data_IF_083908991873
#
_entry.id   IF_083908991873
#
_cell.length_a   1.000
_cell.length_b   1.000
_cell.length_c   1.000
_cell.angle_alpha   90.00
_cell.angle_beta   90.00
_cell.angle_gamma   90.00
#
_symmetry.space_group_name_H-M   'P 1'
#
loop_
_entity.id
_entity.type
_entity.pdbx_description
1 polymer ?
#
# COMPACT_ATOMS: atom_id res chain seq x y z
N UNK A 1 18.92 -23.26 -12.38
CA UNK A 1 18.66 -23.34 -11.34
C UNK A 1 17.02 -23.85 -10.97
N UNK A 2 17.23 -24.71 -10.38
CA UNK A 2 15.48 -25.60 -10.09
C UNK A 2 15.85 -25.01 -8.75
N UNK A 3 14.19 -24.33 -8.79
CA UNK A 3 14.06 -23.85 -7.95
C UNK A 3 13.21 -22.14 -7.96
N UNK A 4 12.66 -21.14 -7.39
CA UNK A 4 12.40 -20.22 -7.47
C UNK A 4 10.72 -20.29 -7.65
N UNK A 5 10.77 -18.97 -7.74
CA UNK A 5 8.90 -18.70 -8.28
C UNK A 5 8.64 -19.18 -9.51
N UNK A 6 7.47 -19.82 -9.79
CA UNK A 6 7.53 -20.28 -10.76
C UNK A 6 6.15 -20.00 -11.39
N UNK A 7 5.24 -18.64 -10.81
CA UNK A 7 4.52 -17.56 -11.15
C UNK A 7 4.47 -16.14 -10.63
N UNK A 8 3.94 -15.40 -10.80
CA UNK A 8 4.09 -14.00 -10.15
C UNK A 8 2.87 -13.45 -10.20
N UNK A 9 2.19 -13.19 -8.88
CA UNK A 9 0.86 -12.70 -9.23
C UNK A 9 0.45 -10.85 -9.17
N UNK A 10 -0.30 -10.11 -9.67
CA UNK A 10 -0.43 -8.52 -9.57
C UNK A 10 -1.95 -8.71 -9.12
N UNK A 11 -2.12 -7.20 -8.91
CA UNK A 11 -3.38 -7.07 -8.91
C UNK A 11 -3.66 -5.93 -9.46
N UNK A 12 -4.90 -5.35 -10.30
CA UNK A 12 -5.73 -4.56 -10.88
C UNK A 12 -6.72 -3.68 -10.42
N UNK A 13 -7.35 -2.62 -9.36
CA UNK A 13 -8.54 -2.61 -9.11
C UNK A 13 -9.11 -1.11 -9.66
N UNK A 14 -10.29 -0.95 -9.50
CA UNK A 14 -10.84 -0.09 -9.97
C UNK A 14 -11.90 0.65 -8.88
N UNK A 15 -12.26 1.92 -8.54
CA UNK A 15 -13.51 3.04 -8.28
C UNK A 15 -14.76 2.11 -8.58
N UNK A 16 -15.59 1.95 -7.62
CA UNK A 16 -16.91 1.08 -7.54
C UNK A 16 -17.75 1.88 -8.57
N UNK A 17 -18.26 1.50 -9.24
CA UNK A 17 -19.17 1.85 -10.61
C UNK A 17 -18.06 2.68 -11.76
N UNK A 18 -16.78 2.41 -11.79
CA UNK A 18 -16.40 3.26 -12.94
C UNK A 18 -16.42 2.34 -14.05
N UNK A 19 -16.16 1.17 -13.80
CA UNK A 19 -16.37 0.65 -15.14
C UNK A 19 -16.82 -0.66 -15.00
N UNK A 20 -17.50 -1.68 -16.12
CA UNK A 20 -17.65 -2.65 -16.82
C UNK A 20 -17.10 -3.88 -16.63
N UNK A 21 -17.21 -5.13 -15.91
CA UNK A 21 -17.03 -6.35 -16.22
C UNK A 21 -16.01 -6.51 -17.31
N UNK A 22 -16.48 -6.29 -18.68
CA UNK A 22 -15.96 -6.35 -19.57
C UNK A 22 -15.08 -4.94 -20.02
N UNK A 23 -15.13 -4.12 -19.37
CA UNK A 23 -13.99 -2.84 -19.37
C UNK A 23 -12.52 -3.02 -18.31
N UNK A 24 -13.19 -3.51 -17.18
CA UNK A 24 -12.33 -3.87 -16.30
C UNK A 24 -11.34 -5.13 -17.13
N UNK A 25 -11.94 -6.04 -17.61
CA UNK A 25 -11.10 -7.54 -17.93
C UNK A 25 -10.63 -6.87 -19.30
N UNK A 26 -10.68 -6.41 -20.15
CA UNK A 26 -10.06 -5.29 -21.32
C UNK A 26 -8.47 -4.51 -20.90
N UNK A 27 -9.15 -3.40 -19.78
CA UNK A 27 -7.89 -2.99 -19.36
C UNK A 27 -6.76 -4.13 -18.46
N UNK A 28 -7.15 -5.01 -17.59
CA UNK A 28 -6.20 -5.27 -17.49
C UNK A 28 -5.10 -6.59 -18.05
N UNK A 29 -6.08 -7.21 -19.26
CA UNK A 29 -5.32 -7.94 -20.34
C UNK A 29 -4.41 -7.01 -21.46
N UNK A 30 -4.94 -5.38 -21.47
CA UNK A 30 -3.98 -4.74 -22.24
C UNK A 30 -2.96 -4.20 -21.60
N UNK A 31 -3.25 -4.13 -19.54
CA UNK A 31 -2.02 -3.77 -19.16
C UNK A 31 -1.08 -4.57 -18.95
N UNK A 32 -1.35 -6.18 -18.85
CA UNK A 32 -0.52 -7.43 -18.55
C UNK A 32 0.16 -7.59 -20.33
N UNK A 33 -0.60 -7.40 -21.39
CA UNK A 33 0.57 -7.80 -22.32
C UNK A 33 1.46 -6.58 -22.53
N UNK A 34 0.86 -5.05 -22.57
CA UNK A 34 2.00 -4.44 -22.47
C UNK A 34 3.44 -4.30 -21.76
N UNK A 35 2.96 -5.15 -20.52
CA UNK A 35 4.16 -5.32 -19.43
C UNK A 35 5.33 -6.72 -19.62
N UNK A 36 4.32 -7.74 -19.98
CA UNK A 36 4.86 -8.78 -20.41
C UNK A 36 4.33 -9.26 -21.76
N UNK A 37 3.61 -9.05 -22.56
CA UNK A 37 2.86 -9.79 -23.18
C UNK A 37 3.84 -10.44 -24.23
N UNK A 38 5.30 -9.78 -24.57
CA UNK A 38 6.30 -9.85 -25.03
C UNK A 38 6.80 -11.11 -25.45
N UNK A 39 6.94 -11.67 -23.81
CA UNK A 39 8.07 -12.48 -23.29
C UNK A 39 7.50 -13.57 -22.51
N UNK A 40 5.99 -13.61 -21.75
CA UNK A 40 5.99 -14.24 -20.72
C UNK A 40 4.17 -14.84 -20.86
N UNK A 41 3.98 -16.13 -21.09
CA UNK A 41 2.37 -16.33 -21.15
C UNK A 41 1.80 -15.38 -19.54
N UNK A 42 1.01 -15.16 -19.46
CA UNK A 42 -0.19 -14.15 -18.93
C UNK A 42 -1.59 -14.92 -18.61
N UNK A 43 -2.09 -14.85 -17.52
CA UNK A 43 -4.00 -15.25 -17.45
C UNK A 43 -4.26 -14.33 -16.42
N UNK A 44 -5.28 -13.38 -17.18
CA UNK A 44 -6.18 -12.14 -16.55
C UNK A 44 -7.75 -12.88 -16.19
N UNK A 45 -7.68 -12.82 -14.91
CA UNK A 45 -9.33 -13.07 -14.39
C UNK A 45 -9.63 -11.77 -13.75
N UNK A 46 -11.13 -11.69 -13.83
CA UNK A 46 -11.95 -10.17 -13.45
C UNK A 46 -12.67 -11.08 -12.38
N UNK A 47 -12.70 -10.05 -11.03
CA UNK A 47 -13.53 -10.64 -9.77
C UNK A 47 -14.96 -10.08 -10.01
N UNK A 48 -15.77 -10.23 -10.03
CA UNK A 48 -16.89 -9.81 -10.14
C UNK A 48 -18.28 -9.75 -8.62
N UNK A 49 -17.60 -10.35 -7.30
CA UNK A 49 -18.20 -10.67 -6.14
C UNK A 49 -18.07 -9.19 -5.53
N UNK A 50 -17.07 -8.48 -5.89
CA UNK A 50 -16.92 -7.53 -4.48
C UNK A 50 -17.58 -6.18 -4.93
N UNK A 51 -17.22 -5.22 -4.34
CA UNK A 51 -18.02 -3.72 -4.37
C UNK A 51 -16.94 -3.01 -5.39
N UNK A 52 -15.79 -3.64 -5.86
CA UNK A 52 -14.76 -3.05 -6.43
C UNK A 52 -14.05 -3.94 -7.40
N UNK A 53 -14.52 -3.92 -8.16
CA UNK A 53 -14.48 -4.81 -9.59
C UNK A 53 -12.79 -5.22 -9.60
N UNK A 54 -12.05 -5.90 -9.96
CA UNK A 54 -10.25 -6.00 -9.75
C UNK A 54 -9.70 -7.11 -10.53
N UNK A 55 -8.74 -7.13 -10.67
CA UNK A 55 -8.39 -7.92 -12.14
C UNK A 55 -7.38 -8.85 -11.10
N UNK A 56 -7.35 -10.08 -11.48
CA UNK A 56 -5.68 -11.08 -11.04
C UNK A 56 -4.84 -11.42 -12.23
N UNK A 57 -3.58 -10.57 -12.54
CA UNK A 57 -2.71 -10.96 -12.87
C UNK A 57 -1.75 -11.97 -12.31
N UNK A 58 -1.78 -13.26 -13.47
CA UNK A 58 -1.10 -13.87 -13.02
C UNK A 58 -0.28 -14.22 -14.50
N UNK A 59 1.63 -14.22 -13.94
CA UNK A 59 2.74 -14.14 -15.13
C UNK A 59 3.52 -15.85 -15.23
N UNK A 60 3.78 -16.20 -15.80
CA UNK A 60 4.38 -17.53 -16.10
C UNK A 60 5.94 -16.69 -15.03
N UNK A 61 6.72 -17.30 -14.23
CA UNK A 61 8.31 -17.04 -14.31
C UNK A 61 9.54 -17.36 -15.23
N UNK A 62 8.63 -17.60 -16.23
CA UNK A 62 9.22 -18.93 -17.45
C UNK A 62 9.17 -17.49 -18.92
N UNK A 63 10.10 -16.85 -19.27
CA UNK A 63 10.06 -16.65 -21.00
C UNK A 63 9.85 -18.05 -22.10
N UNK A 64 8.36 -17.65 -22.68
CA UNK A 64 7.98 -18.84 -23.33
C UNK A 64 9.33 -18.69 -25.08
N UNK A 65 10.09 -17.60 -25.21
CA UNK A 65 10.65 -17.42 -26.18
C UNK A 65 12.13 -17.58 -25.82
N UNK A 66 12.42 -17.19 -24.68
CA UNK A 66 14.30 -17.06 -23.79
C UNK A 66 14.40 -18.08 -23.02
N UNK A 67 13.39 -19.11 -21.91
CA UNK A 67 13.46 -19.86 -21.07
C UNK A 67 14.29 -19.31 -19.92
N UNK A 68 14.39 -17.97 -19.97
CA UNK A 68 14.78 -17.42 -18.99
C UNK A 68 13.93 -17.24 -17.93
N UNK A 69 14.25 -17.04 -16.79
CA UNK A 69 13.28 -16.70 -15.67
C UNK A 69 13.34 -14.82 -15.49
N UNK A 70 12.07 -14.72 -15.04
CA UNK A 70 11.62 -13.23 -14.96
C UNK A 70 12.26 -12.95 -12.93
N UNK A 71 13.14 -12.05 -13.33
CA UNK A 71 13.49 -11.41 -11.96
C UNK A 71 12.66 -9.88 -11.85
N UNK A 72 11.87 -10.25 -10.92
CA UNK A 72 10.96 -9.34 -10.11
C UNK A 72 11.56 -8.25 -9.56
N UNK A 73 11.58 -7.65 -9.62
CA UNK A 73 12.19 -6.13 -9.56
C UNK A 73 11.53 -4.89 -8.44
N UNK A 74 11.78 -4.21 -7.56
CA UNK A 74 10.56 -3.07 -7.46
C UNK A 74 10.65 -2.01 -8.33
N UNK A 75 11.28 -1.87 -9.14
CA UNK A 75 11.18 -1.22 -10.55
C UNK A 75 10.21 -1.68 -11.38
N UNK A 76 10.02 -3.07 -11.26
CA UNK A 76 8.70 -3.56 -12.06
C UNK A 76 7.48 -3.14 -11.20
N UNK A 77 7.65 -2.96 -10.33
CA UNK A 77 6.00 -2.46 -9.76
C UNK A 77 5.70 -1.20 -9.74
N UNK A 78 6.21 -0.34 -10.49
CA UNK A 78 6.76 1.31 -10.50
C UNK A 78 6.32 1.33 -12.33
N UNK A 79 6.75 0.23 -12.97
CA UNK A 79 6.33 0.30 -14.12
C UNK A 79 5.33 -0.22 -14.54
N UNK A 80 4.67 -1.38 -13.70
CA UNK A 80 3.36 -2.16 -13.57
C UNK A 80 2.28 -0.73 -13.61
N UNK A 81 2.46 -0.48 -12.70
CA UNK A 81 1.86 0.90 -11.91
C UNK A 81 1.71 1.84 -13.43
N UNK A 82 3.18 2.38 -14.28
CA UNK A 82 2.70 3.21 -15.06
C UNK A 82 2.12 2.99 -16.17
N UNK A 83 1.93 1.52 -16.57
CA UNK A 83 1.31 0.89 -17.28
C UNK A 83 0.25 1.04 -17.55
N UNK A 84 -0.41 0.16 -15.95
CA UNK A 84 -1.67 0.60 -15.67
C UNK A 84 -2.41 2.14 -15.78
N UNK A 85 -1.49 2.88 -15.31
CA UNK A 85 -2.71 4.38 -14.98
C UNK A 85 -2.51 4.61 -16.34
N UNK A 86 -1.47 4.42 -17.53
CA UNK A 86 -1.62 5.47 -18.84
C UNK A 86 -2.62 4.06 -19.46
N UNK A 87 -3.12 3.31 -19.06
CA UNK A 87 -4.09 2.31 -19.93
C UNK A 87 -5.24 2.76 -19.54
N UNK A 88 -5.35 3.28 -18.18
CA UNK A 88 -6.81 3.28 -17.29
C UNK A 88 -6.84 5.20 -18.14
N UNK A 89 -6.33 6.21 -18.11
CA UNK A 89 -6.34 7.28 -18.84
C UNK A 89 -6.50 7.49 -20.31
N UNK A 90 -6.08 6.41 -21.10
CA UNK A 90 -6.38 6.46 -22.80
C UNK A 90 -7.87 5.88 -22.72
N UNK A 91 -8.49 5.45 -21.52
CA UNK A 91 -9.83 4.71 -21.65
C UNK A 91 -10.73 5.51 -20.55
N UNK A 92 -10.26 6.83 -20.71
CA UNK A 92 -10.61 7.91 -19.69
C UNK A 92 -11.46 7.60 -18.11
N UNK A 93 -10.64 6.09 -17.67
CA UNK A 93 -10.99 6.30 -16.42
C UNK A 93 -9.86 6.95 -15.59
N UNK A 94 -10.32 7.18 -14.15
CA UNK A 94 -9.45 7.61 -12.63
C UNK A 94 -8.33 7.04 -12.51
N UNK A 95 -6.88 7.98 -11.96
CA UNK A 95 -5.95 7.21 -11.68
C UNK A 95 -5.85 7.95 -10.60
N UNK A 96 -4.93 6.95 -9.49
CA UNK A 96 -4.62 7.66 -8.07
C UNK A 96 -3.07 8.61 -8.54
N UNK A 97 -3.57 9.07 -7.58
CA UNK A 97 -2.43 10.42 -7.86
C UNK A 97 -1.07 10.00 -7.36
N UNK A 98 0.27 10.13 -7.32
CA UNK A 98 1.21 9.75 -6.53
C UNK A 98 1.13 10.02 -5.50
N UNK A 99 0.66 8.97 -4.97
CA UNK A 99 0.74 9.37 -3.12
C UNK A 99 1.91 8.78 -2.81
N UNK A 100 2.43 9.74 -1.79
CA UNK A 100 3.22 8.98 -0.20
C UNK A 100 2.43 7.83 0.08
N UNK A 101 3.29 7.01 -0.50
CA UNK A 101 2.79 5.42 0.02
C UNK A 101 3.20 5.30 1.37
N UNK A 102 2.58 6.08 2.65
CA UNK A 102 2.62 5.51 3.39
C UNK A 102 1.55 4.25 4.09
N UNK A 103 2.53 3.23 3.76
CA UNK A 103 1.05 1.86 3.65
C UNK A 103 0.34 1.93 5.36
N UNK A 104 -0.35 1.84 4.71
CA UNK A 104 -1.58 1.42 6.29
C UNK A 104 -0.87 -0.11 6.31
N UNK A 105 -0.56 -0.47 7.34
CA UNK A 105 0.12 -2.06 7.77
C UNK A 105 -1.34 -2.73 7.69
N UNK A 106 -1.47 -3.88 6.91
CA UNK A 106 -2.59 -4.58 6.44
C UNK A 106 -3.68 -4.78 7.97
N UNK A 107 -2.33 -5.08 8.85
CA UNK A 107 -3.27 -4.85 9.95
C UNK A 107 -4.37 -3.76 10.21
N UNK A 108 -3.59 -2.69 10.21
CA UNK A 108 -4.42 -1.29 10.56
C UNK A 108 -5.69 -0.94 9.55
N UNK A 109 -5.29 -1.65 8.13
CA UNK A 109 -6.95 -1.53 7.58
C UNK A 109 -7.90 -3.12 7.70
N UNK A 110 -7.80 -3.74 8.78
CA UNK A 110 -8.57 -4.71 9.13
C UNK A 110 -9.15 -4.52 10.36
N UNK A 111 -8.68 -3.99 11.14
CA UNK A 111 -8.86 -3.21 12.73
C UNK A 111 -9.51 -1.73 11.84
N UNK A 112 -9.64 -1.22 11.24
CA UNK A 112 -10.43 -0.03 11.03
C UNK A 112 -11.62 -0.46 10.36
N UNK A 113 -11.40 -1.19 9.04
CA UNK A 113 -12.81 -2.68 8.85
C UNK A 113 -14.17 -2.69 9.85
N UNK A 114 -13.66 -3.19 10.86
CA UNK A 114 -14.39 -3.38 12.32
C UNK A 114 -14.79 -2.72 12.91
N UNK A 115 -14.62 -1.42 12.80
CA UNK A 115 -14.70 0.09 13.57
C UNK A 115 -14.03 0.31 14.49
N UNK A 116 -12.91 -0.71 14.51
CA UNK A 116 -11.55 -0.35 15.91
C UNK A 116 -10.91 0.52 15.64
N UNK A 117 -9.91 1.35 16.21
CA UNK A 117 -8.68 2.11 16.26
C UNK A 117 -7.02 1.40 16.50
N UNK A 118 -6.53 1.92 15.89
CA UNK A 118 -5.41 1.21 16.02
C UNK A 118 -4.44 2.18 17.20
N UNK A 119 -3.06 1.58 17.48
CA UNK A 119 -2.37 2.21 18.32
C UNK A 119 -1.93 3.62 17.90
N UNK A 120 -1.77 3.87 16.18
CA UNK A 120 -1.56 4.88 16.15
C UNK A 120 -2.63 6.15 15.55
N UNK A 121 -3.97 5.78 15.53
CA UNK A 121 -4.97 6.63 15.39
C UNK A 121 -5.07 7.04 17.36
N UNK A 122 -5.07 5.91 17.74
CA UNK A 122 -5.57 6.88 19.54
C UNK A 122 -4.44 7.83 19.95
N UNK A 123 -2.65 7.61 19.14
CA UNK A 123 -1.79 8.26 19.52
C UNK A 123 -2.15 9.59 18.95
N UNK A 124 -2.69 9.18 17.40
CA UNK A 124 -2.39 10.76 16.35
C UNK A 124 -3.76 11.86 17.50
N UNK A 125 -4.89 11.53 17.70
CA UNK A 125 -5.82 12.10 18.04
C UNK A 125 -5.35 12.24 19.85
N UNK A 126 -4.74 11.76 20.63
CA UNK A 126 -4.16 12.24 21.55
C UNK A 126 -2.65 13.32 21.20
N UNK A 127 -2.06 13.43 20.45
CA UNK A 127 -1.88 14.75 19.83
C UNK A 127 -2.48 15.81 19.92
N UNK A 128 -3.31 15.60 18.48
CA UNK A 128 -4.14 16.28 18.05
C UNK A 128 -5.24 17.16 19.23
N UNK A 129 -5.59 16.55 20.54
CA UNK A 129 -6.12 17.07 21.55
C UNK A 129 -4.87 17.99 22.14
N UNK A 130 -3.83 17.91 22.09
CA UNK A 130 -3.13 18.41 23.29
C UNK A 130 -2.19 19.91 22.45
N UNK A 131 -1.99 19.65 21.05
CA UNK A 131 -1.39 20.31 20.68
C UNK A 131 -1.94 21.92 20.35
N UNK A 132 -2.97 22.13 20.62
CA UNK A 132 -3.40 23.68 20.58
C UNK A 132 -3.23 24.28 22.22
N UNK A 133 -2.28 23.85 22.90
CA UNK A 133 -2.02 24.22 24.07
C UNK A 133 -0.49 23.75 24.41
N UNK A 134 0.00 23.64 22.93
CA UNK A 134 1.80 23.53 23.77
C UNK A 134 2.12 24.66 22.78
N UNK A 135 3.54 25.27 22.70
CA UNK A 135 3.97 25.96 22.34
C UNK A 135 5.40 25.71 21.80
N UNK A 136 5.79 24.02 22.13
CA UNK A 136 7.08 24.08 22.08
C UNK A 136 7.18 22.13 21.95
N UNK A 137 8.07 22.01 21.56
CA UNK A 137 8.21 19.99 21.85
C UNK A 137 8.18 20.03 23.29
N UNK A 138 8.50 20.55 24.03
CA UNK A 138 8.81 20.19 25.45
C UNK A 138 7.61 20.31 25.99
N UNK A 139 6.52 21.18 25.86
CA UNK A 139 5.43 21.18 26.19
C UNK A 139 4.50 19.54 25.65
N UNK A 140 4.85 19.32 24.34
CA UNK A 140 4.01 18.07 23.81
C UNK A 140 4.50 16.83 24.27
N UNK A 141 5.82 17.00 24.69
CA UNK A 141 6.68 16.10 25.75
C UNK A 141 5.74 15.36 27.35
N UNK A 142 6.04 16.81 27.26
CA UNK A 142 5.33 17.01 28.50
C UNK A 142 3.88 16.30 29.44
N UNK A 143 3.09 16.91 28.13
CA UNK A 143 1.94 16.27 28.25
C UNK A 143 1.69 14.86 27.64
N UNK A 144 2.07 14.44 27.16
CA UNK A 144 1.93 13.47 26.49
C UNK A 144 2.62 12.33 28.03
N UNK A 145 3.39 12.60 28.42
CA UNK A 145 4.09 11.81 29.43
C UNK A 145 2.55 11.73 30.71
N UNK A 146 2.11 13.00 30.41
CA UNK A 146 1.01 13.29 31.88
C UNK A 146 -0.17 12.12 30.99
N UNK A 147 -0.44 11.99 30.09
CA UNK A 147 -1.29 10.72 29.36
C UNK A 147 -0.89 9.36 29.32
N UNK A 148 0.37 9.06 30.03
CA UNK A 148 1.12 8.03 30.15
C UNK A 148 1.79 7.12 29.32
N UNK A 149 2.58 8.08 28.04
CA UNK A 149 3.38 8.12 27.25
C UNK A 149 4.38 8.10 27.98
N UNK A 150 5.66 7.22 27.16
CA UNK A 150 6.80 7.07 27.18
C UNK A 150 7.78 7.42 25.94
N UNK A 151 8.76 7.83 26.22
CA UNK A 151 9.91 7.89 25.25
C UNK A 151 10.67 7.11 24.94
N UNK A 152 11.34 6.18 25.05
CA UNK A 152 12.02 5.14 25.23
C UNK A 152 13.63 5.49 24.26
N UNK A 153 13.54 6.74 23.25
CA UNK A 153 14.69 7.19 22.95
C UNK A 153 15.34 8.87 23.14
N UNK A 154 16.56 8.94 23.54
CA UNK A 154 16.60 10.17 23.73
C UNK A 154 16.53 11.54 22.56
N UNK A 155 16.20 12.70 22.95
CA UNK A 155 16.06 13.26 21.61
C UNK A 155 17.46 13.78 20.85
N UNK A 156 18.50 13.05 20.89
CA UNK A 156 19.34 13.59 20.04
C UNK A 156 19.51 11.99 18.96
N UNK A 157 18.22 11.30 18.69
CA UNK A 157 17.84 10.18 17.28
C UNK A 157 17.46 11.12 16.51
N UNK A 158 17.79 10.85 15.36
CA UNK A 158 16.61 11.21 14.27
C UNK A 158 14.97 11.30 14.38
N UNK A 159 14.66 10.13 14.93
CA UNK A 159 13.65 10.29 14.86
C UNK A 159 12.71 9.96 16.34
N UNK A 160 12.08 10.62 16.60
CA UNK A 160 11.47 10.79 17.97
C UNK A 160 10.18 9.20 17.55
N UNK A 161 10.41 8.34 19.01
CA UNK A 161 9.23 7.25 19.30
C UNK A 161 9.03 7.28 20.51
N UNK A 162 7.62 6.97 20.67
CA UNK A 162 6.32 7.07 21.76
C UNK A 162 6.17 5.82 21.98
N UNK A 163 5.65 5.07 23.44
CA UNK A 163 5.15 4.22 23.34
C UNK A 163 4.13 4.31 24.71
N UNK A 164 3.09 3.32 24.81
CA UNK A 164 2.61 3.57 25.77
C UNK A 164 2.63 2.20 26.88
N UNK A 165 2.39 2.17 28.03
CA UNK A 165 2.72 1.00 28.88
C UNK A 165 2.44 -0.32 28.52
N UNK A 166 1.58 -0.35 27.65
CA UNK A 166 0.57 -1.37 27.32
C UNK A 166 0.80 -2.13 25.73
N UNK A 167 1.61 -0.72 25.10
CA UNK A 167 2.28 -1.10 23.94
C UNK A 167 3.78 -2.32 23.86
N UNK A 168 3.83 -2.92 22.38
CA UNK A 168 4.61 -4.05 22.53
C UNK A 168 5.93 -3.37 22.10
N UNK A 169 5.53 -1.86 20.81
CA UNK A 169 6.48 -1.60 19.80
C UNK A 169 6.26 -0.29 20.22
N UNK A 170 7.20 0.67 20.25
CA UNK A 170 7.38 1.95 20.35
C UNK A 170 6.77 2.32 18.39
N UNK A 171 6.24 4.00 18.44
CA UNK A 171 5.45 4.41 17.10
C UNK A 171 6.60 5.76 17.16
N UNK A 172 6.82 5.74 15.72
CA UNK A 172 7.76 6.83 15.20
C UNK A 172 6.83 7.90 15.02
N UNK A 173 7.45 9.54 15.57
CA UNK A 173 5.95 10.35 15.13
C UNK A 173 6.39 10.91 13.85
N UNK A 174 7.16 10.70 12.88
CA UNK A 174 7.09 10.85 11.50
C UNK A 174 6.71 9.53 10.90
N UNK A 175 6.18 9.19 11.25
CA UNK A 175 5.67 8.16 10.83
C UNK A 175 4.07 7.86 10.75
N UNK A 176 3.57 9.07 11.52
CA UNK A 176 1.94 9.05 11.88
C UNK A 176 1.13 9.84 10.69
N UNK A 177 1.92 10.46 9.93
CA UNK A 177 1.31 10.85 8.48
C UNK A 177 1.79 12.80 8.72
#
# INVERSE_FOLDING_TARGET
KLGGNVAYHGYQSFVSGEVTPEEAHRIGLETARRMWGKDYEIVVTTHLNTDNLHNHIVVNSVSFRTGRKFENHISDHYKLREISDKVCSERGKSVLPPSKFTGSRKKDYWVHKIGGLTHRDILKRDIESILPYCGNMDDIERRLVSLGYQFPRNRDYEHISIIAPDWKRAIRLDSLG
#
